data_IF_978800355620
#
_entry.id   IF_978800355620
#
_cell.length_a   1.000
_cell.length_b   1.000
_cell.length_c   1.000
_cell.angle_alpha   90.00
_cell.angle_beta   90.00
_cell.angle_gamma   90.00
#
_symmetry.space_group_name_H-M   'P 1'
#
loop_
_entity.id
_entity.type
_entity.pdbx_description
1 polymer ?
#
# COMPACT_ATOMS: atom_id res chain seq x y z
N UNK A 1 -14.26 1.13 22.07
CA UNK A 1 -14.17 -0.17 22.01
C UNK A 1 -12.43 -0.27 22.31
N UNK A 2 -12.06 -1.44 23.31
CA UNK A 2 -11.08 -1.79 23.48
C UNK A 2 -10.70 -3.36 22.70
N UNK A 3 -9.65 -2.86 21.57
CA UNK A 3 -8.96 -3.43 20.65
C UNK A 3 -7.84 -4.30 21.32
N UNK A 4 -7.56 -6.13 20.55
CA UNK A 4 -6.24 -6.09 21.54
C UNK A 4 -5.09 -5.58 20.51
N UNK A 5 -4.00 -6.23 21.02
CA UNK A 5 -2.94 -5.75 20.72
C UNK A 5 -2.60 -6.16 19.48
N UNK A 6 -2.39 -5.66 18.09
CA UNK A 6 -1.47 -6.26 17.11
C UNK A 6 -0.37 -6.11 16.72
N UNK A 7 0.31 -6.78 15.32
CA UNK A 7 1.49 -6.33 14.78
C UNK A 7 0.86 -5.41 13.81
N UNK A 8 1.46 -4.25 13.22
CA UNK A 8 1.57 -3.58 11.22
C UNK A 8 2.58 -4.31 10.81
N UNK A 9 2.63 -5.34 10.35
CA UNK A 9 3.24 -5.85 8.80
C UNK A 9 3.64 -4.88 8.26
N UNK A 10 3.92 -3.65 7.81
CA UNK A 10 3.91 -2.60 6.83
C UNK A 10 5.22 -1.40 7.84
N UNK A 11 5.58 -1.38 6.48
CA UNK A 11 6.61 -0.26 6.41
C UNK A 11 6.26 1.11 5.85
N UNK A 12 4.96 1.87 5.86
CA UNK A 12 3.87 2.46 5.33
C UNK A 12 4.11 3.42 7.12
N UNK A 13 4.59 4.86 6.92
CA UNK A 13 4.15 5.44 7.97
C UNK A 13 2.47 5.99 8.32
N UNK A 14 1.72 5.90 6.93
CA UNK A 14 0.58 5.95 6.49
C UNK A 14 -0.18 5.30 7.27
N UNK A 15 0.01 4.09 7.40
CA UNK A 15 -0.37 2.88 7.53
C UNK A 15 -0.70 2.79 9.26
N UNK A 16 0.42 3.51 10.06
CA UNK A 16 0.57 3.56 11.47
C UNK A 16 -0.34 4.51 12.00
N UNK A 17 -0.15 5.87 10.88
CA UNK A 17 -0.79 6.88 11.55
C UNK A 17 -2.74 6.70 11.55
N UNK A 18 -3.27 6.15 10.80
CA UNK A 18 -4.63 5.53 10.45
C UNK A 18 -4.82 4.64 11.64
N UNK A 19 -4.09 3.71 12.03
CA UNK A 19 -4.11 2.41 13.29
C UNK A 19 -4.10 3.15 14.92
N UNK A 20 -3.43 4.59 14.42
CA UNK A 20 -3.43 5.11 15.99
C UNK A 20 -4.42 5.98 15.98
N UNK A 21 -5.28 6.86 14.84
CA UNK A 21 -6.24 7.91 14.67
C UNK A 21 -7.67 6.75 14.98
N UNK A 22 -7.49 5.37 14.77
CA UNK A 22 -8.77 4.44 15.15
C UNK A 22 -8.42 4.45 16.64
N UNK A 23 -7.29 4.27 17.18
CA UNK A 23 -7.14 4.36 18.76
C UNK A 23 -6.97 2.65 18.95
N UNK A 24 -6.56 1.73 17.59
CA UNK A 24 -6.15 0.07 17.29
C UNK A 24 -4.36 -0.06 17.84
N UNK A 25 -4.33 -0.67 19.60
CA UNK A 25 -3.04 -0.38 19.70
C UNK A 25 -2.42 -1.75 18.98
N UNK A 26 -0.86 -0.83 18.60
CA UNK A 26 -0.24 -1.63 17.60
C UNK A 26 0.84 -1.53 17.83
N UNK A 27 1.89 -2.75 17.43
CA UNK A 27 3.32 -2.70 17.44
C UNK A 27 3.80 -2.85 16.16
N UNK A 28 4.44 -2.05 14.89
CA UNK A 28 5.11 -1.97 13.93
C UNK A 28 6.38 -3.05 13.63
N UNK A 29 6.03 -4.84 12.78
CA UNK A 29 6.53 -5.26 12.70
C UNK A 29 7.45 -5.45 11.56
N UNK A 30 8.56 -5.01 11.68
CA UNK A 30 10.17 -4.50 10.29
C UNK A 30 10.53 -5.89 10.35
N UNK A 31 10.07 -6.49 9.22
CA UNK A 31 10.13 -7.76 8.25
C UNK A 31 12.11 -7.88 7.58
N UNK A 32 12.39 -8.06 7.60
CA UNK A 32 13.93 -8.39 6.38
C UNK A 32 13.13 -8.16 5.11
N UNK A 33 14.03 -7.72 4.28
CA UNK A 33 13.80 -7.91 2.69
C UNK A 33 13.72 -8.83 2.19
N UNK A 34 12.79 -9.00 1.16
CA UNK A 34 12.54 -10.16 0.23
C UNK A 34 13.21 -10.38 -0.09
N UNK A 35 14.13 -11.76 -0.46
CA UNK A 35 14.75 -12.36 -1.69
C UNK A 35 14.32 -11.47 -2.84
N UNK A 36 15.36 -11.11 -3.88
CA UNK A 36 14.53 -10.82 -4.84
C UNK A 36 13.72 -9.63 -4.83
N UNK A 37 12.61 -9.50 -6.40
CA UNK A 37 11.82 -8.13 -6.20
C UNK A 37 11.08 -8.53 -5.50
N UNK A 38 10.32 -7.23 -4.86
CA UNK A 38 9.18 -7.17 -4.05
C UNK A 38 8.08 -7.55 -4.61
N UNK A 39 7.23 -8.30 -4.40
CA UNK A 39 6.16 -8.17 -5.23
C UNK A 39 5.48 -8.24 -6.35
N UNK A 40 6.58 -8.56 -7.25
CA UNK A 40 5.96 -9.32 -8.74
C UNK A 40 4.82 -9.54 -8.96
N UNK A 41 3.98 -8.45 -10.26
CA UNK A 41 3.08 -9.30 -10.56
C UNK A 41 3.16 -10.72 -11.68
N UNK A 42 2.60 -11.54 -11.54
CA UNK A 42 2.21 -13.07 -11.65
C UNK A 42 1.69 -12.71 -13.27
N UNK A 43 2.11 -13.61 -14.31
CA UNK A 43 1.98 -13.73 -15.53
C UNK A 43 0.13 -13.99 -15.49
N UNK A 44 -0.41 -13.01 -16.52
CA UNK A 44 -2.24 -13.13 -16.37
C UNK A 44 -2.70 -13.06 -15.00
N UNK A 45 -1.84 -11.93 -14.19
CA UNK A 45 -2.43 -11.74 -13.29
C UNK A 45 -3.60 -10.32 -13.17
N UNK A 46 -4.52 -9.92 -12.75
CA UNK A 46 -5.21 -9.15 -12.94
C UNK A 46 -4.95 -8.05 -11.77
N UNK A 47 -4.90 -6.73 -12.04
CA UNK A 47 -4.50 -5.58 -10.89
C UNK A 47 -5.05 -6.05 -9.50
N UNK A 48 -6.67 -6.90 -9.85
CA UNK A 48 -7.54 -6.85 -8.39
C UNK A 48 -6.65 -8.16 -7.74
N UNK A 49 -6.81 -9.28 -8.60
CA UNK A 49 -5.99 -9.90 -8.01
C UNK A 49 -4.10 -9.83 -7.53
N UNK A 50 -3.70 -9.09 -7.90
CA UNK A 50 -2.11 -9.13 -7.60
C UNK A 50 -2.13 -8.16 -6.12
N UNK A 51 -3.27 -6.83 -5.88
CA UNK A 51 -3.38 -6.27 -4.43
C UNK A 51 -3.87 -7.49 -3.61
N UNK A 52 -5.12 -7.89 -3.70
CA UNK A 52 -5.35 -8.79 -3.13
C UNK A 52 -4.31 -9.92 -2.64
N UNK A 53 -3.57 -10.73 -3.40
CA UNK A 53 -2.57 -11.55 -3.30
C UNK A 53 -1.02 -11.05 -3.01
N UNK A 54 -0.80 -9.75 -2.62
CA UNK A 54 0.41 -9.26 -2.39
C UNK A 54 0.54 -9.13 -0.79
N UNK A 55 -1.07 -8.22 -0.82
CA UNK A 55 -1.68 -8.00 0.67
C UNK A 55 -1.83 -9.23 1.42
N UNK A 56 -2.02 -10.72 1.01
CA UNK A 56 -1.77 -12.10 1.70
C UNK A 56 -0.43 -12.89 2.16
N UNK A 57 0.77 -12.50 1.24
CA UNK A 57 1.73 -12.95 0.96
C UNK A 57 2.42 -11.73 1.82
N UNK A 58 1.82 -10.85 2.36
CA UNK A 58 2.89 -9.97 3.45
C UNK A 58 2.41 -10.25 5.12
N UNK A 59 1.44 -10.62 5.11
CA UNK A 59 0.86 -11.31 6.27
C UNK A 59 1.05 -13.10 6.75
N UNK A 60 1.04 -13.84 5.18
CA UNK A 60 2.02 -14.65 5.34
C UNK A 60 3.52 -14.77 5.52
N UNK A 61 4.03 -13.99 4.86
CA UNK A 61 5.89 -13.44 5.55
C UNK A 61 5.88 -13.45 6.95
N UNK A 62 5.07 -12.09 7.40
CA UNK A 62 5.08 -12.09 8.57
C UNK A 62 4.71 -12.94 9.77
N UNK A 63 3.70 -13.71 9.37
CA UNK A 63 3.66 -15.03 10.42
C UNK A 63 4.59 -15.93 10.28
N UNK A 64 5.23 -16.16 9.25
CA UNK A 64 6.23 -17.17 9.10
C UNK A 64 8.17 -16.62 9.98
N UNK A 65 8.04 -15.22 9.50
CA UNK A 65 8.92 -14.39 10.46
C UNK A 65 8.84 -14.68 11.83
N UNK A 66 7.36 -14.55 12.70
CA UNK A 66 7.09 -14.53 13.89
C UNK A 66 6.90 -16.11 14.59
N UNK A 67 7.14 -17.58 13.91
CA UNK A 67 7.48 -18.65 13.91
C UNK A 67 8.52 -18.79 14.65
N UNK A 68 9.60 -17.86 13.87
CA UNK A 68 10.83 -18.23 13.79
C UNK A 68 11.57 -16.99 15.14
N UNK A 69 10.87 -16.57 15.64
CA UNK A 69 11.28 -15.40 16.96
C UNK A 69 11.14 -15.99 18.41
N UNK A 70 12.00 -15.78 19.05
CA UNK A 70 12.04 -16.17 20.81
C UNK A 70 10.62 -15.70 20.94
N UNK A 71 9.26 -16.80 21.81
CA UNK A 71 7.73 -15.75 22.12
C UNK A 71 8.13 -14.93 23.08
N UNK A 72 9.37 -15.24 24.33
CA UNK A 72 9.36 -14.33 25.37
C UNK A 72 9.65 -12.81 24.54
N UNK A 73 10.42 -12.47 23.42
CA UNK A 73 11.00 -11.26 22.67
C UNK A 73 9.76 -10.90 21.88
N UNK A 74 9.47 -11.23 21.44
CA UNK A 74 8.41 -11.20 20.36
C UNK A 74 6.81 -12.07 20.82
N UNK A 75 6.23 -11.59 21.78
CA UNK A 75 5.01 -12.83 21.74
C UNK A 75 3.79 -12.94 20.46
N UNK A 76 3.19 -14.00 20.26
CA UNK A 76 1.87 -14.29 19.36
C UNK A 76 1.04 -13.31 19.48
N UNK A 77 1.04 -12.56 18.76
CA UNK A 77 -0.52 -11.62 18.26
C UNK A 77 -0.91 -12.08 16.79
N UNK A 78 -2.14 -11.24 16.54
CA UNK A 78 -2.59 -10.70 15.43
C UNK A 78 -1.67 -9.91 14.35
N UNK A 79 -1.26 -10.34 13.05
CA UNK A 79 -0.95 -9.53 12.13
C UNK A 79 -1.70 -8.96 11.38
N UNK A 80 -1.45 -7.74 11.03
CA UNK A 80 -2.58 -6.54 10.24
C UNK A 80 -1.27 -6.03 9.00
N UNK A 81 -1.49 -6.71 8.02
CA UNK A 81 -0.72 -6.52 6.96
C UNK A 81 -1.61 -5.89 5.50
N UNK A 82 -1.02 -5.07 4.31
CA UNK A 82 -1.96 -4.05 3.89
C UNK A 82 -1.04 -4.29 2.62
N UNK A 83 -1.84 -4.04 1.52
CA UNK A 83 -1.28 -3.91 0.07
C UNK A 83 -1.93 -2.77 -0.97
N UNK A 84 -1.72 -1.33 -1.18
CA UNK A 84 -2.67 -0.21 -2.16
C UNK A 84 -2.18 -0.28 -3.58
N UNK A 85 -2.81 -0.37 -4.67
CA UNK A 85 -2.40 -0.19 -5.53
C UNK A 85 -3.24 0.87 -6.32
N UNK A 86 -2.90 2.07 -7.70
CA UNK A 86 -3.50 2.56 -8.25
C UNK A 86 -3.77 1.79 -9.40
N UNK A 87 -4.75 1.89 -10.16
CA UNK A 87 -5.06 0.83 -11.15
C UNK A 87 -5.36 2.00 -12.21
N UNK A 88 -4.87 2.37 -12.99
CA UNK A 88 -5.72 2.58 -14.77
C UNK A 88 -6.05 1.87 -15.46
N UNK A 89 -7.47 1.46 -15.94
CA UNK A 89 -7.91 0.23 -16.79
C UNK A 89 -7.46 -1.03 -16.17
N UNK A 90 -6.18 -1.79 -16.84
CA UNK A 90 -5.00 -2.91 -16.33
C UNK A 90 -4.17 -2.72 -15.84
N UNK A 91 -3.73 -1.63 -16.22
CA UNK A 91 -2.23 -0.76 -15.53
C UNK A 91 -2.18 -0.26 -14.61
N UNK A 92 -1.00 -1.20 -13.50
CA UNK A 92 -0.83 -1.16 -12.19
C UNK A 92 -0.25 0.16 -12.18
N UNK A 93 -0.44 1.36 -11.66
CA UNK A 93 1.24 2.41 -11.47
C UNK A 93 1.67 2.32 -10.22
N UNK A 94 2.60 1.86 -10.54
CA UNK A 94 3.80 1.63 -9.20
C UNK A 94 4.57 2.62 -8.85
N UNK A 95 5.19 2.85 -7.91
CA UNK A 95 6.07 3.91 -7.99
C UNK A 95 6.56 4.32 -9.27
N UNK A 96 6.90 5.93 -9.29
CA UNK A 96 7.65 6.31 -10.31
C UNK A 96 9.28 5.88 -10.17
N UNK A 97 9.77 5.56 -10.86
CA UNK A 97 11.41 5.33 -10.88
C UNK A 97 12.07 6.64 -11.15
N UNK A 98 11.63 7.65 -11.22
CA UNK A 98 12.34 8.86 -12.31
C UNK A 98 11.05 10.13 -12.45
N UNK A 99 11.32 11.15 -12.27
CA UNK A 99 10.51 12.58 -12.58
C UNK A 99 10.14 12.50 -13.64
N UNK A 100 10.37 12.19 -15.47
CA UNK A 100 9.89 11.32 -16.30
C UNK A 100 9.00 10.90 -16.10
N UNK A 101 9.10 9.69 -15.38
CA UNK A 101 8.31 8.73 -15.54
C UNK A 101 6.87 9.36 -14.83
N UNK A 102 6.78 9.98 -13.42
CA UNK A 102 6.16 10.58 -12.66
C UNK A 102 4.99 11.56 -13.99
N UNK A 103 5.86 12.30 -14.45
CA UNK A 103 5.27 13.67 -15.20
C UNK A 103 4.04 12.42 -16.31
N UNK A 104 4.93 11.38 -16.96
CA UNK A 104 4.26 10.45 -17.61
C UNK A 104 2.84 9.85 -16.93
N UNK A 105 2.49 8.74 -15.50
CA UNK A 105 1.50 8.78 -14.80
C UNK A 105 0.57 10.13 -14.70
N UNK A 106 1.31 10.98 -14.34
CA UNK A 106 0.51 12.24 -14.21
C UNK A 106 -0.71 12.41 -15.20
N UNK A 107 0.20 12.85 -16.47
CA UNK A 107 -0.58 13.00 -17.78
C UNK A 107 -1.44 11.88 -18.31
N UNK A 108 -1.17 10.72 -17.93
CA UNK A 108 -2.27 9.61 -17.92
C UNK A 108 -3.58 9.52 -17.20
N UNK A 109 -3.51 10.24 -15.84
CA UNK A 109 -4.15 10.12 -14.99
C UNK A 109 -5.14 11.46 -14.97
N UNK A 110 -4.85 12.72 -15.68
CA UNK A 110 -5.19 13.92 -15.71
C UNK A 110 -6.68 14.07 -16.80
N UNK A 111 -7.33 14.26 -15.77
CA UNK A 111 -9.00 14.20 -16.72
C UNK A 111 -9.57 12.66 -16.62
N UNK A 112 -8.84 11.99 -16.24
CA UNK A 112 -9.28 10.53 -16.21
C UNK A 112 -9.74 10.26 -14.95
N UNK A 113 -10.70 9.22 -15.01
CA UNK A 113 -11.11 7.67 -13.73
C UNK A 113 -10.15 6.58 -13.83
N UNK A 114 -9.51 6.86 -12.31
CA UNK A 114 -8.99 5.41 -11.60
C UNK A 114 -9.17 4.81 -10.79
N UNK A 115 -8.60 3.77 -10.30
CA UNK A 115 -9.46 2.95 -9.03
C UNK A 115 -7.65 2.64 -8.03
N UNK A 116 -8.35 3.40 -6.72
CA UNK A 116 -7.25 2.44 -5.56
C UNK A 116 -7.96 1.78 -5.19
N UNK A 117 -6.96 0.75 -5.23
CA UNK A 117 -7.55 -0.84 -4.32
C UNK A 117 -6.20 -0.84 -3.33
N UNK A 118 -7.52 -0.88 -2.17
CA UNK A 118 -6.28 -0.96 -0.43
C UNK A 118 -6.77 -2.54 -0.46
N UNK A 119 -6.40 -3.52 -0.41
CA UNK A 119 -6.33 -4.90 0.42
C UNK A 119 -6.02 -4.86 1.57
N UNK A 120 -6.51 -5.60 3.21
CA UNK A 120 -6.29 -5.79 4.18
C UNK A 120 -6.48 -7.06 4.84
N UNK A 121 -5.36 -7.86 5.28
CA UNK A 121 -5.44 -9.11 5.75
C UNK A 121 -4.98 -8.87 7.62
N UNK A 122 -5.98 -9.54 8.32
CA UNK A 122 -5.52 -9.77 9.82
C UNK A 122 -5.91 -11.31 9.85
N UNK A 123 -4.48 -11.67 10.29
CA UNK A 123 -4.08 -13.31 10.42
C UNK A 123 -3.33 -13.58 11.88
N UNK A 124 -3.81 -14.38 12.48
CA UNK A 124 -4.28 -14.89 13.65
C UNK A 124 -4.74 -16.36 13.81
N UNK A 125 -4.42 -17.31 14.87
CA UNK A 125 -5.20 -17.95 15.58
C UNK A 125 -5.14 -19.27 14.23
N UNK A 126 -4.77 -19.05 13.19
CA UNK A 126 -4.79 -20.31 12.31
C UNK A 126 -5.91 -19.81 10.94
N UNK A 127 -6.40 -18.16 11.17
CA UNK A 127 -7.62 -17.67 10.82
C UNK A 127 -6.81 -16.30 9.70
N UNK A 128 -7.20 -16.78 8.43
CA UNK A 128 -7.18 -15.41 8.29
C UNK A 128 -8.26 -14.51 7.60
N UNK A 129 -8.48 -13.32 7.63
CA UNK A 129 -9.67 -12.30 7.45
C UNK A 129 -9.02 -11.61 6.62
N UNK A 130 -9.78 -11.12 5.36
CA UNK A 130 -9.82 -10.43 4.34
C UNK A 130 -10.65 -9.49 3.71
N UNK A 131 -10.15 -8.19 3.33
CA UNK A 131 -11.44 -7.33 3.35
C UNK A 131 -10.34 -6.29 2.04
N UNK A 132 -11.03 -5.56 0.86
CA UNK A 132 -10.64 -5.05 -0.38
C UNK A 132 -11.70 -4.00 -0.16
N UNK A 133 -10.87 -2.42 -0.16
CA UNK A 133 -12.08 -1.44 -0.61
C UNK A 133 -11.30 -0.67 -1.56
N UNK A 134 -12.07 -0.68 -2.52
CA UNK A 134 -12.29 0.09 -3.40
C UNK A 134 -12.79 1.36 -3.70
N UNK A 135 -11.77 2.09 -4.38
CA UNK A 135 -12.36 3.69 -4.09
C UNK A 135 -11.99 3.94 -6.11
N UNK A 136 -13.08 4.95 -6.56
CA UNK A 136 -12.96 5.16 -7.77
C UNK A 136 -12.45 6.73 -7.89
N UNK A 137 -11.27 7.60 -8.28
CA UNK A 137 -10.79 8.70 -7.86
C UNK A 137 -11.05 9.34 -9.29
N UNK A 138 -11.14 10.59 -9.65
CA UNK A 138 -11.54 11.35 -11.12
C UNK A 138 -10.41 12.80 -10.66
N UNK A 139 -9.65 12.64 -11.60
CA UNK A 139 -8.88 13.47 -11.32
C UNK A 139 -9.18 15.12 -12.27
N UNK A 140 -9.09 16.28 -12.12
CA UNK A 140 -9.38 17.33 -12.75
C UNK A 140 -8.37 17.38 -13.83
N UNK A 141 -8.38 18.06 -15.11
CA UNK A 141 -7.77 17.94 -16.11
C UNK A 141 -6.17 18.80 -15.63
N UNK A 142 -5.64 18.11 -15.47
CA UNK A 142 -3.82 18.90 -14.83
C UNK A 142 -3.52 19.43 -16.36
N UNK A 143 -2.99 20.86 -16.45
CA UNK A 143 -1.60 21.45 -16.99
C UNK A 143 -0.46 20.97 -16.96
N UNK A 144 0.71 20.76 -17.88
CA UNK A 144 1.67 20.57 -18.09
C UNK A 144 2.39 21.33 -16.87
N UNK A 145 2.03 22.07 -17.26
CA UNK A 145 3.07 23.53 -15.94
C UNK A 145 2.56 22.81 -14.21
N UNK A 146 1.43 22.29 -14.26
CA UNK A 146 0.93 21.73 -12.93
C UNK A 146 1.16 20.59 -12.59
N UNK A 147 1.63 19.35 -13.43
CA UNK A 147 2.14 18.47 -13.33
C UNK A 147 4.05 18.50 -13.20
N UNK A 148 4.31 19.64 -13.61
CA UNK A 148 5.61 19.75 -13.83
C UNK A 148 6.10 20.38 -12.18
N UNK A 149 5.48 21.63 -11.54
CA UNK A 149 5.47 22.53 -10.45
C UNK A 149 5.63 20.85 -9.82
N UNK A 150 4.17 20.51 -9.51
CA UNK A 150 4.11 19.11 -8.68
C UNK A 150 5.04 17.89 -8.59
N UNK A 151 5.89 17.73 -9.74
CA UNK A 151 7.22 17.03 -10.04
C UNK A 151 8.24 17.55 -9.30
N UNK A 152 8.61 18.88 -9.23
CA UNK A 152 9.34 19.38 -8.72
C UNK A 152 9.34 19.18 -7.04
N UNK A 153 7.95 19.47 -6.31
CA UNK A 153 8.13 18.91 -5.02
C UNK A 153 8.92 18.07 -4.26
N UNK A 154 9.03 17.21 -5.03
CA UNK A 154 9.43 15.67 -5.10
C UNK A 154 8.53 14.73 -4.23
N UNK A 155 6.96 15.49 -3.46
CA UNK A 155 5.91 14.69 -3.13
C UNK A 155 5.77 12.98 -3.73
N UNK A 156 5.68 13.37 -5.51
CA UNK A 156 4.98 11.76 -6.14
C UNK A 156 6.27 10.79 -6.35
N UNK A 157 7.25 10.66 -5.67
CA UNK A 157 8.59 9.54 -5.71
C UNK A 157 7.78 8.38 -4.96
N UNK A 158 7.68 8.55 -3.96
CA UNK A 158 7.16 7.85 -2.86
C UNK A 158 6.10 6.91 -3.30
N UNK A 159 5.21 7.58 -3.85
CA UNK A 159 3.72 7.07 -4.05
C UNK A 159 3.26 6.03 -5.42
N UNK A 160 2.82 5.23 -5.33
CA UNK A 160 1.88 4.39 -6.46
C UNK A 160 1.25 5.29 -7.31
N UNK A 161 0.97 5.96 -8.47
CA UNK A 161 0.45 6.63 -9.34
C UNK A 161 0.58 7.80 -9.41
N UNK A 162 2.30 8.22 -8.51
CA UNK A 162 3.28 9.28 -8.49
C UNK A 162 1.83 10.48 -8.14
N UNK A 163 1.16 10.38 -7.28
CA UNK A 163 0.21 11.47 -6.58
C UNK A 163 -0.18 10.89 -4.97
N UNK A 164 -0.60 12.35 -4.31
CA UNK A 164 -1.11 11.57 -2.61
C UNK A 164 -1.97 12.80 -2.22
N UNK A 165 -3.02 11.60 -2.10
CA UNK A 165 -4.49 12.68 -1.46
C UNK A 165 -4.01 13.66 -0.37
N UNK A 166 -3.55 13.15 0.31
CA UNK A 166 -3.28 14.44 1.77
C UNK A 166 -2.55 15.58 1.72
N UNK A 167 -1.35 15.53 0.50
CA UNK A 167 -0.67 16.36 0.36
C UNK A 167 -1.36 17.30 -0.77
N UNK A 168 -0.40 17.75 -2.06
CA UNK A 168 -0.41 19.18 -3.01
C UNK A 168 -1.21 18.29 -4.35
N UNK A 169 -1.50 17.26 -4.27
CA UNK A 169 -2.35 16.72 -5.13
C UNK A 169 -3.49 16.38 -4.56
N UNK A 170 -4.30 16.72 -3.87
CA UNK A 170 -5.29 16.65 -3.09
C UNK A 170 -6.00 18.33 -2.71
N UNK A 171 -5.35 19.11 -3.62
CA UNK A 171 -5.84 20.71 -3.47
C UNK A 171 -6.15 21.31 -4.70
#
# INVERSE_FOLDING_TARGET
>A
MKFPQIYLASASPRRHEILTQLGVPHSVLRLPPAAGEDEPRLPGESPAAYVERTAREKAERALVYLEQQDPRRLPPRPVLAADTTVILQDDILGKPANTAEARAMLARLSGSEHEVRSAVVLAGHGRMLEAVSITTVRFAVLSPADIDAYCATGEPMDKAGAYGIQGLAGL
#
